data_IF_897129850033
#
_entry.id   IF_897129850033
#
_cell.length_a   1.000
_cell.length_b   1.000
_cell.length_c   1.000
_cell.angle_alpha   90.00
_cell.angle_beta   90.00
_cell.angle_gamma   90.00
#
_symmetry.space_group_name_H-M   'P 1'
#
loop_
_entity.id
_entity.type
_entity.pdbx_description
1 polymer ?
#
# COMPACT_ATOMS: atom_id res chain seq x y z
N UNK A 1 -5.67 -14.64 18.85
CA UNK A 1 -7.41 -14.81 18.50
C UNK A 1 -7.35 -15.66 17.15
N UNK A 2 -7.88 -16.34 16.72
CA UNK A 2 -7.99 -17.28 15.51
C UNK A 2 -8.85 -16.00 15.07
N UNK A 3 -8.86 -16.00 13.61
CA UNK A 3 -8.96 -15.12 12.71
C UNK A 3 -10.82 -15.67 12.81
N UNK A 4 -11.27 -16.81 12.62
CA UNK A 4 -13.06 -17.11 12.51
C UNK A 4 -13.05 -16.31 14.24
N UNK A 5 -12.59 -16.70 15.61
CA UNK A 5 -13.49 -15.72 16.23
C UNK A 5 -13.07 -14.22 16.32
N UNK A 6 -12.14 -13.79 15.61
CA UNK A 6 -12.28 -11.92 15.17
C UNK A 6 -13.47 -11.99 14.36
N UNK A 7 -13.65 -12.75 13.68
CA UNK A 7 -14.46 -12.42 12.33
C UNK A 7 -16.38 -12.62 13.25
N UNK A 8 -16.29 -13.19 14.04
CA UNK A 8 -17.48 -13.39 14.46
C UNK A 8 -17.79 -12.44 15.73
N UNK A 9 -16.69 -11.63 16.12
CA UNK A 9 -16.59 -10.69 16.97
C UNK A 9 -16.89 -9.75 16.67
N UNK A 10 -16.22 -8.94 15.35
CA UNK A 10 -16.17 -8.23 14.45
C UNK A 10 -18.09 -7.89 13.57
N UNK A 11 -19.09 -9.38 13.36
CA UNK A 11 -19.56 -9.13 13.16
C UNK A 11 -20.98 -8.92 14.00
N UNK A 12 -20.77 -9.26 15.47
CA UNK A 12 -21.35 -8.87 16.46
C UNK A 12 -20.97 -7.67 16.62
N UNK A 13 -20.27 -6.97 16.18
CA UNK A 13 -20.04 -5.34 16.80
C UNK A 13 -19.23 -5.42 18.11
N UNK A 14 -18.98 -6.26 18.59
CA UNK A 14 -17.81 -6.24 19.56
C UNK A 14 -16.52 -5.45 19.50
N UNK A 15 -16.56 -4.36 20.16
CA UNK A 15 -15.07 -3.78 20.33
C UNK A 15 -13.69 -3.85 20.88
N UNK A 16 -13.69 -5.33 21.03
CA UNK A 16 -12.41 -5.91 21.58
C UNK A 16 -12.18 -6.33 20.41
N UNK A 17 -12.72 -6.87 19.07
CA UNK A 17 -12.54 -7.81 18.03
C UNK A 17 -12.29 -6.39 17.46
N UNK A 18 -12.82 -5.25 17.01
CA UNK A 18 -12.87 -3.86 16.62
C UNK A 18 -10.83 -3.72 16.95
N UNK A 19 -10.92 -3.51 18.79
CA UNK A 19 -9.57 -3.22 19.19
C UNK A 19 -8.43 -4.27 18.41
N UNK A 20 -8.55 -4.77 18.32
CA UNK A 20 -7.64 -6.71 17.85
C UNK A 20 -7.18 -6.36 16.12
N UNK A 21 -8.70 -6.04 15.11
CA UNK A 21 -8.28 -5.51 14.18
C UNK A 21 -7.84 -4.46 13.73
N UNK A 22 -7.21 -3.35 14.82
CA UNK A 22 -7.21 -1.83 14.42
C UNK A 22 -5.93 -2.18 14.97
N UNK A 23 -5.20 -2.65 15.79
CA UNK A 23 -4.05 -3.18 16.47
C UNK A 23 -3.59 -3.97 15.47
N UNK A 24 -3.90 -5.12 14.72
CA UNK A 24 -3.31 -5.95 13.84
C UNK A 24 -2.69 -5.60 12.38
N UNK A 25 -3.97 -5.07 12.15
CA UNK A 25 -3.81 -4.27 10.41
C UNK A 25 -3.88 -2.95 10.05
N UNK A 26 -3.87 -1.88 11.04
CA UNK A 26 -3.59 -0.59 10.89
C UNK A 26 -2.30 -0.12 10.11
N UNK A 27 -1.21 -0.67 10.76
CA UNK A 27 0.06 -0.45 10.31
C UNK A 27 0.16 -0.57 9.15
N UNK A 28 -0.68 -2.14 8.72
CA UNK A 28 -0.35 -2.90 7.67
C UNK A 28 -0.59 -2.46 6.44
N UNK A 29 -2.32 -1.79 6.71
CA UNK A 29 -3.24 -1.06 5.47
C UNK A 29 -2.53 0.49 5.08
N UNK A 30 -1.61 1.05 6.49
CA UNK A 30 -0.75 1.99 6.33
C UNK A 30 0.31 2.13 5.12
N UNK A 31 1.08 1.12 5.61
CA UNK A 31 1.74 0.57 4.77
C UNK A 31 1.68 0.46 2.92
N UNK A 32 0.28 -0.37 3.13
CA UNK A 32 0.00 -0.58 1.69
C UNK A 32 -0.30 1.07 1.26
N UNK A 33 -0.72 1.75 1.68
CA UNK A 33 -1.23 3.19 1.57
C UNK A 33 -0.12 3.84 0.88
N UNK A 34 0.94 3.99 1.83
CA UNK A 34 2.13 4.71 1.66
C UNK A 34 2.79 4.07 0.60
N UNK A 35 2.55 2.93 0.38
CA UNK A 35 3.43 2.56 -1.17
C UNK A 35 2.47 2.87 -2.03
N UNK A 36 1.69 3.12 -2.01
CA UNK A 36 0.27 3.07 -3.26
C UNK A 36 0.03 4.53 -3.63
N UNK A 37 0.23 5.46 -2.65
CA UNK A 37 -0.07 6.53 -3.18
C UNK A 37 1.21 7.04 -2.42
N UNK A 38 2.40 7.33 -1.99
CA UNK A 38 3.17 7.94 -1.84
C UNK A 38 2.96 9.65 -0.72
N UNK A 39 1.79 9.39 0.14
CA UNK A 39 1.27 10.88 0.52
C UNK A 39 1.00 10.71 2.19
N UNK A 40 0.54 11.82 2.45
CA UNK A 40 0.34 12.02 3.90
C UNK A 40 -1.23 11.82 4.27
N UNK A 41 -1.74 11.38 3.36
CA UNK A 41 -3.62 10.98 3.60
C UNK A 41 -3.57 9.23 4.24
N UNK A 42 -2.45 8.41 4.63
CA UNK A 42 -2.38 7.46 5.10
C UNK A 42 -3.40 7.18 6.38
N UNK A 43 -3.67 8.16 7.35
CA UNK A 43 -4.47 8.16 8.67
C UNK A 43 -6.04 8.55 7.96
N UNK A 44 -6.55 8.65 6.54
CA UNK A 44 -7.43 8.88 6.15
C UNK A 44 -7.92 7.41 5.52
N UNK A 45 -6.86 6.96 4.80
CA UNK A 45 -7.37 5.82 4.29
C UNK A 45 -7.23 4.46 5.13
N UNK A 46 -6.30 4.79 6.59
CA UNK A 46 -6.72 3.60 7.26
C UNK A 46 -7.76 3.50 7.97
N UNK A 47 -8.15 5.16 8.20
CA UNK A 47 -9.88 5.05 8.90
C UNK A 47 -11.21 4.53 7.68
N UNK A 48 -11.04 4.57 6.69
CA UNK A 48 -12.04 4.69 5.48
C UNK A 48 -12.06 2.76 5.19
N UNK A 49 -11.02 2.29 5.65
CA UNK A 49 -10.39 1.04 5.76
C UNK A 49 -11.36 0.92 6.65
N UNK A 50 -10.77 1.05 7.58
CA UNK A 50 -11.92 0.58 8.68
C UNK A 50 -13.21 0.44 8.97
N UNK A 51 -13.70 1.70 8.43
CA UNK A 51 -14.88 1.91 8.30
C UNK A 51 -15.45 0.91 7.20
N UNK A 52 -15.06 0.45 5.99
CA UNK A 52 -15.68 -0.37 4.85
C UNK A 52 -15.03 -1.50 5.48
N UNK A 53 -14.12 -2.22 6.41
CA UNK A 53 -14.65 -3.47 7.02
C UNK A 53 -15.73 -3.99 8.06
N UNK A 54 -15.53 -2.84 8.88
CA UNK A 54 -16.80 -2.77 10.07
C UNK A 54 -18.51 -3.03 9.20
N UNK A 55 -18.92 -2.43 7.93
CA UNK A 55 -19.94 -1.57 7.35
C UNK A 55 -20.12 -3.19 6.46
N UNK A 56 -18.70 -4.23 6.44
CA UNK A 56 -18.76 -5.19 5.23
C UNK A 56 -18.31 -6.72 5.77
N UNK A 57 -18.29 -7.06 7.11
CA UNK A 57 -17.51 -7.94 7.72
C UNK A 57 -18.50 -8.77 7.75
N UNK A 58 -20.14 -8.74 7.55
CA UNK A 58 -21.01 -9.41 7.70
C UNK A 58 -21.21 -10.38 6.42
N UNK A 59 -20.78 -9.71 5.55
CA UNK A 59 -20.51 -10.13 3.55
C UNK A 59 -19.08 -10.86 3.66
N UNK A 60 -17.92 -11.29 4.75
CA UNK A 60 -16.81 -11.53 4.50
C UNK A 60 -17.42 -13.43 4.55
N UNK A 61 -17.53 -14.32 3.43
CA UNK A 61 -17.77 -15.45 3.57
C UNK A 61 -16.61 -16.81 3.77
N UNK A 62 -15.68 -16.00 4.06
CA UNK A 62 -14.00 -17.51 4.57
C UNK A 62 -13.87 -17.94 3.24
N UNK A 63 -14.00 -17.42 1.84
CA UNK A 63 -13.54 -18.17 0.64
C UNK A 63 -11.64 -17.61 0.26
N UNK A 64 -11.10 -16.78 1.36
CA UNK A 64 -10.22 -16.46 1.34
C UNK A 64 -9.50 -16.04 3.14
N UNK A 65 -8.15 -15.76 3.14
CA UNK A 65 -8.07 -15.21 4.34
C UNK A 65 -8.63 -14.18 4.73
N UNK A 66 -9.03 -13.93 5.54
CA UNK A 66 -9.28 -12.41 6.08
C UNK A 66 -8.32 -11.35 5.86
N UNK A 67 -6.81 -11.07 6.17
CA UNK A 67 -5.68 -10.56 5.65
C UNK A 67 -5.93 -10.37 3.72
N UNK A 68 -5.99 -11.17 3.40
CA UNK A 68 -6.41 -11.20 1.44
C UNK A 68 -7.53 -10.07 1.53
N UNK A 69 -8.71 -10.47 2.49
CA UNK A 69 -9.86 -9.79 2.03
C UNK A 69 -9.51 -8.39 2.43
N UNK A 70 -8.79 -8.11 3.93
CA UNK A 70 -8.78 -6.75 4.39
C UNK A 70 -7.52 -5.81 3.09
N UNK A 71 -6.60 -6.88 3.27
CA UNK A 71 -5.73 -6.09 1.59
C UNK A 71 -6.64 -5.53 0.63
N UNK A 72 -7.38 -6.39 0.04
CA UNK A 72 -8.12 -6.06 -1.24
C UNK A 72 -8.86 -4.57 -1.03
N UNK A 73 -9.51 -4.55 0.10
CA UNK A 73 -10.57 -3.07 0.38
C UNK A 73 -9.75 -2.43 0.89
N UNK A 74 -8.20 -2.27 1.84
CA UNK A 74 -7.22 -1.30 1.62
C UNK A 74 -7.09 -0.91 0.06
N UNK A 75 -6.52 -1.78 -0.95
CA UNK A 75 -6.28 -1.71 -2.32
C UNK A 75 -7.28 -1.13 -3.17
N UNK A 76 -8.51 -1.02 -2.77
CA UNK A 76 -9.73 -0.44 -3.67
C UNK A 76 -9.89 0.81 -3.27
N UNK A 77 -9.55 1.28 -1.76
CA UNK A 77 -9.74 2.58 -1.03
C UNK A 77 -8.74 3.46 -1.93
N UNK A 78 -7.32 2.99 -1.67
CA UNK A 78 -6.29 3.39 -2.28
C UNK A 78 -6.03 3.60 -3.26
N UNK A 79 -7.01 2.88 -4.91
CA UNK A 79 -7.75 3.37 -6.32
C UNK A 79 -8.51 4.66 -6.06
N UNK A 80 -9.72 4.41 -5.01
CA UNK A 80 -10.58 5.79 -5.15
C UNK A 80 -9.86 7.17 -4.69
N UNK A 81 -9.11 6.94 -3.74
CA UNK A 81 -8.21 8.50 -3.81
C UNK A 81 -7.40 8.77 -4.71
N UNK A 82 -6.52 7.79 -5.57
CA UNK A 82 -5.58 7.98 -6.40
C UNK A 82 -6.76 8.94 -7.79
N UNK A 83 -7.79 7.85 -8.08
CA UNK A 83 -8.93 8.52 -8.99
C UNK A 83 -9.02 9.77 -8.75
N UNK A 84 -9.54 10.17 -7.41
CA UNK A 84 -9.96 11.61 -6.52
C UNK A 84 -8.90 12.61 -7.20
N UNK A 85 -7.74 12.31 -6.38
CA UNK A 85 -6.48 13.44 -6.90
C UNK A 85 -6.10 13.81 -8.12
N UNK A 86 -6.49 12.41 -9.45
CA UNK A 86 -6.16 12.80 -10.38
C UNK A 86 -7.27 13.29 -11.05
N UNK A 87 -8.63 13.62 -10.94
CA UNK A 87 -9.99 14.31 -11.40
C UNK A 87 -9.51 15.64 -10.60
N UNK A 88 -8.85 16.35 -9.20
CA UNK A 88 -8.75 17.25 -8.88
C UNK A 88 -7.66 18.38 -9.26
N UNK A 89 -6.12 17.18 -9.50
CA UNK A 89 -5.33 17.66 -10.85
C UNK A 89 -5.51 18.25 -11.95
N UNK A 90 -6.77 17.54 -12.56
CA UNK A 90 -6.88 17.81 -13.99
C UNK A 90 -7.82 19.20 -14.02
N UNK A 91 -8.49 19.02 -12.89
CA UNK A 91 -9.36 20.52 -12.25
C UNK A 91 -8.35 21.97 -12.32
N UNK A 92 -7.68 21.74 -11.34
CA UNK A 92 -6.73 23.00 -10.62
C UNK A 92 -5.79 23.40 -12.27
N UNK A 93 -5.34 22.35 -13.07
CA UNK A 93 -4.74 22.42 -14.32
C UNK A 93 -5.22 23.48 -14.96
N UNK A 94 -6.82 23.39 -14.68
CA UNK A 94 -7.39 24.19 -15.91
C UNK A 94 -7.22 26.11 -15.24
N UNK A 95 -6.94 26.07 -14.41
CA UNK A 95 -6.86 27.29 -13.29
C UNK A 95 -5.43 27.65 -13.22
N UNK A 96 -4.05 26.94 -13.06
CA UNK A 96 -2.96 27.43 -12.33
C UNK A 96 -1.85 26.51 -12.89
N UNK A 97 -0.84 27.40 -13.79
CA UNK A 97 0.28 27.28 -14.29
C UNK A 97 1.36 26.51 -12.66
N UNK A 98 1.93 26.06 -13.11
CA UNK A 98 3.41 24.60 -12.62
C UNK A 98 3.65 25.13 -11.04
N UNK A 99 3.22 23.97 -9.80
CA UNK A 99 3.56 23.96 -8.61
C UNK A 99 4.33 22.85 -8.64
N UNK A 100 5.67 22.35 -8.69
CA UNK A 100 6.20 21.48 -8.39
C UNK A 100 5.74 20.90 -6.83
N UNK A 101 5.24 19.93 -6.12
CA UNK A 101 5.26 19.75 -5.01
C UNK A 101 7.05 18.81 -4.24
N UNK A 102 7.57 19.32 -3.75
CA UNK A 102 8.73 17.91 -3.41
C UNK A 102 8.52 17.82 -2.22
N UNK A 103 7.99 16.59 -1.93
CA UNK A 103 8.20 15.31 -1.44
C UNK A 103 9.20 16.00 0.13
N UNK A 104 8.91 16.11 0.98
CA UNK A 104 9.83 16.27 2.35
C UNK A 104 9.29 15.08 3.07
N UNK A 105 10.52 13.81 3.17
CA UNK A 105 10.81 12.94 4.04
C UNK A 105 11.55 13.59 5.25
N UNK A 106 11.07 13.38 6.64
CA UNK A 106 11.88 13.39 7.90
C UNK A 106 12.89 12.39 7.98
N UNK A 107 14.44 12.76 7.94
CA UNK A 107 15.27 12.46 8.01
C UNK A 107 15.44 11.98 9.50
N UNK A 108 15.71 10.55 10.11
CA UNK A 108 15.79 10.20 11.58
C UNK A 108 17.28 10.42 11.32
N UNK A 109 18.18 11.04 12.10
CA UNK A 109 19.43 10.87 12.95
C UNK A 109 19.47 9.79 13.37
N UNK A 110 20.46 8.82 12.85
CA UNK A 110 21.02 7.94 13.63
C UNK A 110 22.66 7.60 13.11
N UNK A 111 23.49 8.89 14.02
CA UNK A 111 24.87 8.73 14.01
C UNK A 111 25.87 7.00 13.63
N UNK A 112 26.83 6.59 12.74
CA UNK A 112 27.74 5.75 12.66
C UNK A 112 27.74 6.06 11.05
N UNK A 113 29.58 5.91 10.58
CA UNK A 113 29.99 5.60 9.69
C UNK A 113 29.45 4.39 8.50
N UNK A 114 29.17 3.29 8.97
CA UNK A 114 28.54 2.26 8.49
C UNK A 114 26.86 2.37 8.31
N UNK A 115 26.60 3.78 8.63
CA UNK A 115 24.79 3.92 8.64
C UNK A 115 24.71 4.49 7.24
N UNK A 116 25.95 5.44 6.95
CA UNK A 116 25.97 6.39 6.16
C UNK A 116 25.92 5.47 4.48
N UNK A 117 26.32 4.78 4.57
CA UNK A 117 26.22 3.93 2.74
C UNK A 117 25.26 4.01 3.27
N UNK A 118 24.52 2.93 4.77
CA UNK A 118 23.18 2.11 4.27
C UNK A 118 21.96 3.56 3.93
N UNK A 119 21.89 4.37 4.64
CA UNK A 119 21.29 5.19 4.30
C UNK A 119 21.38 5.82 2.83
N UNK A 120 22.43 6.33 2.65
CA UNK A 120 22.50 6.52 1.13
C UNK A 120 21.78 5.62 0.02
N UNK A 121 22.15 4.33 0.48
CA UNK A 121 21.20 3.10 -0.25
C UNK A 121 19.94 3.10 -0.39
N UNK A 122 19.35 3.55 0.80
CA UNK A 122 18.27 3.53 1.55
C UNK A 122 17.38 4.32 0.39
N UNK A 123 17.56 5.77 0.37
CA UNK A 123 17.36 6.93 -0.04
C UNK A 123 17.20 6.67 -1.32
N UNK A 124 18.39 5.89 -2.15
CA UNK A 124 18.33 5.41 -3.92
C UNK A 124 17.55 4.43 -3.64
N UNK A 125 16.78 3.53 -3.12
CA UNK A 125 16.00 2.73 -3.01
C UNK A 125 14.25 3.67 -3.21
N UNK A 126 14.22 3.95 -2.22
CA UNK A 126 12.92 4.74 -2.04
C UNK A 126 13.39 6.19 -3.50
N UNK A 127 13.90 6.80 -3.71
CA UNK A 127 14.05 7.92 -5.22
C UNK A 127 13.08 6.76 -5.75
N UNK A 128 13.78 5.50 -6.18
CA UNK A 128 13.92 4.33 -7.22
C UNK A 128 12.29 3.76 -7.74
N UNK A 129 11.52 3.74 -6.27
CA UNK A 129 10.06 3.13 -5.91
C UNK A 129 9.44 4.50 -6.51
N UNK A 130 9.84 5.71 -6.09
CA UNK A 130 8.68 6.33 -5.87
C UNK A 130 8.66 7.01 -7.51
N UNK A 131 10.02 6.84 -8.53
CA UNK A 131 9.52 6.72 -9.88
C UNK A 131 8.58 5.59 -10.72
N UNK A 132 8.53 5.08 -10.03
CA UNK A 132 7.36 3.57 -10.49
C UNK A 132 6.06 4.05 -10.45
N UNK A 133 4.98 3.05 -11.24
CA UNK A 133 3.71 3.46 -10.79
C UNK A 133 3.18 2.71 -9.48
N UNK A 134 2.16 3.41 -9.05
CA UNK A 134 1.49 3.04 -8.24
C UNK A 134 1.64 1.54 -8.06
N UNK A 135 0.69 0.95 -9.04
CA UNK A 135 0.25 -0.55 -9.18
C UNK A 135 1.83 -1.13 -9.04
N UNK A 136 3.20 -0.85 -10.11
CA UNK A 136 4.15 -1.41 -9.82
C UNK A 136 5.06 -1.77 -8.42
N UNK A 137 5.33 -0.26 -8.07
CA UNK A 137 5.16 -0.65 -6.11
C UNK A 137 4.52 -1.43 -5.45
N UNK A 138 2.98 -1.37 -5.59
CA UNK A 138 2.27 -1.89 -5.09
C UNK A 138 2.54 -3.79 -4.84
N UNK A 139 2.77 -4.56 -6.06
CA UNK A 139 3.16 -5.63 -6.55
C UNK A 139 4.42 -5.65 -6.17
N UNK A 140 5.63 -4.96 -6.05
CA UNK A 140 6.70 -5.46 -5.83
C UNK A 140 6.62 -5.30 -3.80
N UNK A 141 5.63 -4.22 -3.29
CA UNK A 141 5.27 -4.13 -1.35
C UNK A 141 4.84 -6.04 -1.51
N UNK A 142 4.09 -5.75 -2.17
CA UNK A 142 2.91 -7.03 -2.00
C UNK A 142 3.63 -8.45 -1.75
N UNK A 143 4.56 -8.96 -2.82
CA UNK A 143 5.24 -9.99 -3.36
C UNK A 143 6.72 -9.72 -2.63
N UNK A 144 7.24 -9.08 -2.54
CA UNK A 144 8.87 -8.95 -1.88
C UNK A 144 9.33 -8.14 -0.93
N UNK A 145 7.96 -8.02 -0.40
CA UNK A 145 8.32 -7.34 0.98
C UNK A 145 7.34 -8.15 1.94
N UNK A 146 6.04 -8.19 1.43
CA UNK A 146 5.07 -9.08 2.64
C UNK A 146 5.02 -10.40 2.61
N UNK A 147 6.43 -10.68 1.43
CA UNK A 147 6.19 -12.05 1.28
C UNK A 147 4.30 -12.92 0.68
N UNK A 148 3.76 -12.15 0.17
CA UNK A 148 2.20 -13.16 -0.11
C UNK A 148 2.70 -13.64 -1.64
N UNK A 149 1.86 -15.04 -1.64
CA UNK A 149 1.99 -15.88 -2.53
C UNK A 149 0.92 -15.02 -4.16
N UNK A 150 1.14 -15.30 -5.31
CA UNK A 150 0.78 -14.49 -6.43
C UNK A 150 -0.94 -15.07 -6.33
N UNK A 151 -1.48 -15.85 -5.45
CA UNK A 151 -2.72 -16.46 -5.68
C UNK A 151 -3.66 -14.91 -4.65
N UNK A 152 -2.66 -15.11 -3.61
CA UNK A 152 -3.04 -13.79 -2.53
C UNK A 152 -3.24 -12.94 -3.52
N UNK A 153 -2.15 -12.22 -3.85
CA UNK A 153 -2.13 -11.03 -4.88
C UNK A 153 -2.81 -10.95 -6.02
N UNK A 154 -3.11 -12.03 -6.81
CA UNK A 154 -4.56 -11.94 -7.56
C UNK A 154 -5.72 -11.53 -7.44
N UNK A 155 -5.77 -12.45 -6.09
CA UNK A 155 -7.24 -11.95 -5.28
C UNK A 155 -7.18 -10.20 -4.58
N UNK A 156 -6.01 -10.05 -4.04
CA UNK A 156 -5.96 -9.00 -3.76
C UNK A 156 -6.43 -7.44 -4.68
N UNK A 157 -5.63 -7.45 -5.38
CA UNK A 157 -5.59 -6.76 -7.18
C UNK A 157 -6.64 -6.71 -8.13
N UNK A 158 -7.36 -7.85 -8.20
CA UNK A 158 -8.32 -8.18 -8.60
C UNK A 158 -7.97 -8.65 -10.31
N UNK A 159 -6.84 -9.10 -10.20
CA UNK A 159 -6.25 -9.29 -11.66
C UNK A 159 -6.19 -11.07 -11.77
N UNK A 160 -5.81 -11.60 -13.32
CA UNK A 160 -5.66 -13.10 -13.27
C UNK A 160 -3.64 -12.89 -12.60
N UNK A 161 -3.85 -14.28 -12.28
CA UNK A 161 -2.26 -15.10 -11.67
C UNK A 161 -1.36 -14.46 -12.59
N UNK A 162 -1.87 -15.04 -13.85
CA UNK A 162 -1.03 -14.52 -14.85
C UNK A 162 -0.67 -13.33 -15.14
N UNK A 163 -1.42 -12.58 -15.54
CA UNK A 163 -1.05 -10.80 -15.48
C UNK A 163 0.11 -10.72 -14.02
N UNK A 164 -0.57 -10.77 -13.13
CA UNK A 164 0.08 -10.46 -11.68
C UNK A 164 1.58 -11.08 -11.65
N UNK A 165 1.98 -12.53 -12.29
CA UNK A 165 3.33 -12.67 -12.45
C UNK A 165 4.14 -11.44 -13.88
N UNK A 166 3.15 -11.47 -14.83
CA UNK A 166 3.92 -10.72 -15.95
C UNK A 166 4.01 -9.21 -15.52
N UNK A 167 3.39 -8.74 -14.54
CA UNK A 167 3.39 -7.16 -14.44
C UNK A 167 4.24 -6.83 -12.94
N UNK A 168 4.78 -8.08 -12.39
CA UNK A 168 5.26 -8.14 -11.30
C UNK A 168 7.10 -7.90 -11.97
N UNK A 169 7.52 -9.23 -13.18
CA UNK A 169 8.60 -9.06 -14.14
C UNK A 169 8.82 -8.31 -14.05
N UNK A 170 7.55 -6.92 -14.84
CA UNK A 170 8.13 -6.38 -15.66
C UNK A 170 8.39 -4.91 -14.68
N UNK A 171 7.49 -4.91 -13.72
CA UNK A 171 7.82 -3.66 -12.38
C UNK A 171 9.31 -3.65 -12.02
N UNK A 172 10.04 -5.43 -11.22
CA UNK A 172 11.36 -5.54 -11.16
C UNK A 172 12.27 -5.08 -12.36
N UNK A 173 11.91 -5.20 -13.17
CA UNK A 173 12.97 -4.96 -14.38
C UNK A 173 12.98 -3.22 -14.23
N UNK A 174 12.03 -2.72 -14.58
CA UNK A 174 11.94 -1.06 -14.27
C UNK A 174 12.78 -0.79 -12.74
N UNK A 175 12.18 -0.96 -11.74
CA UNK A 175 13.15 -0.67 -10.86
C UNK A 175 14.50 -0.98 -10.58
N UNK A 176 15.07 -2.61 -10.75
CA UNK A 176 16.26 -2.91 -11.55
C UNK A 176 17.07 -1.38 -12.38
N UNK A 177 16.54 -0.98 -13.48
CA UNK A 177 16.97 0.13 -14.42
C UNK A 177 17.23 1.32 -13.81
N UNK A 178 16.19 1.73 -13.18
CA UNK A 178 15.81 3.11 -12.24
C UNK A 178 17.33 3.10 -11.05
N UNK A 179 17.69 2.02 -10.30
CA UNK A 179 18.57 1.75 -9.41
C UNK A 179 19.78 1.73 -9.94
N UNK A 180 20.39 1.12 -11.49
CA UNK A 180 21.16 1.33 -12.15
C UNK A 180 21.38 2.80 -13.03
N UNK A 181 20.44 3.34 -13.52
CA UNK A 181 20.45 4.80 -13.23
C UNK A 181 21.01 5.86 -12.59
N UNK A 182 20.88 5.48 -11.17
CA UNK A 182 21.21 6.49 -9.98
C UNK A 182 22.11 5.83 -9.29
N UNK A 183 23.22 4.78 -9.94
CA UNK A 183 24.64 4.99 -9.76
C UNK A 183 25.58 5.54 -10.66
N UNK A 184 25.10 6.21 -11.81
CA UNK A 184 25.78 6.88 -12.57
C UNK A 184 25.89 8.28 -12.50
#
# INVERSE_FOLDING_TARGET
MRDEELVEGLRRGDEKAFRILYREYAGKIGSIAKSYLGSDDVDDVVQDVMLRIFKSIRKFKGDSKLSTWIYRIAVNVCKDYLAKYKRRSEVLTDFAEDEEHPSQHPVSEIDTEESVTGELEYERIMDALEKLSAEDRLLIKLRDVDGLSYEEISKIVSKPIGSVKSSLHYARKRLKKLLEEARE
#
